data_IF_542647245427
#
_entry.id   IF_542647245427
#
_cell.length_a   1.000
_cell.length_b   1.000
_cell.length_c   1.000
_cell.angle_alpha   90.00
_cell.angle_beta   90.00
_cell.angle_gamma   90.00
#
_symmetry.space_group_name_H-M   'P 1'
#
loop_
_entity.id
_entity.type
_entity.pdbx_description
1 polymer ?
#
# COMPACT_ATOMS: atom_id res chain seq x y z
N UNK A 1 21.74 11.37 2.75
CA UNK A 1 20.76 11.76 1.78
C UNK A 1 19.93 13.04 1.47
N UNK A 2 20.11 13.13 0.03
CA UNK A 2 19.65 14.27 -0.36
C UNK A 2 18.17 14.92 -0.88
N UNK A 3 17.69 15.51 -1.29
CA UNK A 3 16.28 15.62 -1.25
C UNK A 3 15.42 14.81 -2.22
N UNK A 4 16.28 14.83 -3.66
CA UNK A 4 16.39 13.86 -4.78
C UNK A 4 16.36 12.27 -4.53
N UNK A 5 17.29 12.13 -3.67
CA UNK A 5 17.19 10.22 -2.95
C UNK A 5 15.89 10.11 -2.25
N UNK A 6 15.37 10.76 -0.92
CA UNK A 6 14.11 11.03 -0.71
C UNK A 6 13.16 11.00 -1.47
N UNK A 7 13.18 11.62 -2.65
CA UNK A 7 11.66 11.89 -3.30
C UNK A 7 11.60 10.21 -3.98
N UNK A 8 12.33 10.09 -4.40
CA UNK A 8 12.77 8.91 -5.18
C UNK A 8 12.21 7.56 -4.26
N UNK A 9 11.96 8.03 -3.19
CA UNK A 9 11.11 6.61 -2.24
C UNK A 9 9.97 7.00 -1.82
N UNK A 10 8.81 8.24 -2.48
CA UNK A 10 7.93 8.71 -2.00
C UNK A 10 7.16 7.94 -3.34
N UNK A 11 5.85 7.59 -2.31
CA UNK A 11 4.81 6.98 -3.64
C UNK A 11 3.90 8.59 -3.36
N UNK A 12 3.87 9.08 -4.53
CA UNK A 12 3.39 10.35 -4.37
C UNK A 12 1.40 10.60 -4.42
N UNK A 13 0.52 10.72 -3.17
CA UNK A 13 -0.41 10.23 -3.04
C UNK A 13 -2.04 11.28 -3.06
N UNK A 14 -2.99 10.86 -3.62
CA UNK A 14 -4.20 10.95 -3.71
C UNK A 14 -4.93 10.18 -3.07
N UNK A 15 -6.14 9.91 -2.39
CA UNK A 15 -6.72 9.10 -2.43
C UNK A 15 -8.09 9.34 -1.64
N UNK A 16 -8.61 11.07 -1.33
CA UNK A 16 -9.73 11.64 -1.11
C UNK A 16 -10.69 11.30 -1.79
N UNK A 17 -11.90 10.82 -1.41
CA UNK A 17 -12.88 10.27 -2.67
C UNK A 17 -13.44 11.17 -3.25
N UNK A 18 -13.10 12.71 -2.89
CA UNK A 18 -13.33 13.97 -3.84
C UNK A 18 -12.61 13.87 -4.93
N UNK A 19 -11.57 13.08 -5.17
CA UNK A 19 -10.50 13.54 -5.55
C UNK A 19 -10.69 13.86 -7.04
N UNK A 20 -10.33 14.74 -8.00
CA UNK A 20 -10.92 15.15 -8.80
C UNK A 20 -9.85 14.59 -10.79
N UNK A 21 -10.24 14.59 -11.59
CA UNK A 21 -9.57 14.48 -12.90
C UNK A 21 -8.52 15.45 -12.62
N UNK A 22 -8.42 16.51 -12.93
CA UNK A 22 -7.42 17.86 -12.72
C UNK A 22 -6.90 17.63 -11.66
N UNK A 23 -6.89 17.25 -10.33
CA UNK A 23 -5.82 16.65 -9.64
C UNK A 23 -4.99 15.95 -9.78
N UNK A 24 -5.39 14.61 -9.49
CA UNK A 24 -4.91 13.38 -10.48
C UNK A 24 -3.90 13.58 -11.18
N UNK A 25 -4.15 14.81 -12.61
CA UNK A 25 -3.43 15.32 -13.39
C UNK A 25 -2.20 16.01 -13.10
N UNK A 26 -2.71 16.58 -12.17
CA UNK A 26 -1.73 17.58 -11.30
C UNK A 26 -0.22 16.87 -11.02
N UNK A 27 -0.89 16.21 -10.01
CA UNK A 27 -0.31 14.78 -9.13
C UNK A 27 1.08 13.69 -9.95
N UNK A 28 0.23 13.73 -10.94
CA UNK A 28 1.53 12.50 -11.85
C UNK A 28 2.22 14.06 -12.67
N UNK A 29 2.03 14.89 -13.40
CA UNK A 29 2.87 16.02 -13.94
C UNK A 29 4.33 15.85 -12.72
N UNK A 30 3.46 16.55 -11.24
CA UNK A 30 4.55 16.93 -10.34
C UNK A 30 5.35 15.32 -9.63
N UNK A 31 4.90 14.36 -9.88
CA UNK A 31 5.73 12.92 -9.77
C UNK A 31 6.51 12.76 -10.59
N UNK A 32 6.39 12.92 -11.72
CA UNK A 32 7.18 12.78 -13.12
C UNK A 32 8.14 13.97 -12.73
N UNK A 33 8.09 15.20 -12.66
CA UNK A 33 9.02 16.43 -12.28
C UNK A 33 9.92 16.26 -11.14
N UNK A 34 9.48 15.89 -10.10
CA UNK A 34 10.10 15.53 -8.89
C UNK A 34 10.58 13.91 -8.84
N UNK A 35 10.62 13.63 -9.77
CA UNK A 35 10.89 11.95 -9.80
C UNK A 35 10.12 11.27 -8.85
N UNK A 36 9.44 10.92 -8.25
CA UNK A 36 9.20 9.94 -7.14
C UNK A 36 8.91 8.59 -7.23
N UNK A 37 8.89 8.07 -6.76
CA UNK A 37 8.63 6.62 -6.95
C UNK A 37 7.29 6.06 -7.56
N UNK A 38 6.24 6.37 -7.43
CA UNK A 38 5.00 6.11 -8.16
C UNK A 38 4.08 7.35 -7.84
N UNK A 39 3.13 7.45 -8.24
CA UNK A 39 1.59 7.58 -7.99
C UNK A 39 0.77 6.95 -7.04
N UNK A 40 0.01 7.03 -6.09
CA UNK A 40 -0.62 6.08 -5.37
C UNK A 40 -2.04 6.81 -6.04
N UNK A 41 -2.98 6.40 -5.99
CA UNK A 41 -4.30 7.21 -6.88
C UNK A 41 -5.67 6.09 -6.63
N UNK A 42 -6.45 6.41 -6.53
CA UNK A 42 -7.61 5.69 -7.05
C UNK A 42 -7.90 4.93 -8.17
N UNK A 43 -8.52 3.61 -7.95
CA UNK A 43 -8.82 2.36 -8.89
C UNK A 43 -9.28 3.15 -9.91
N UNK A 44 -10.15 3.75 -9.94
CA UNK A 44 -11.13 4.29 -11.29
C UNK A 44 -10.66 4.99 -11.80
N UNK A 45 -9.03 5.47 -11.65
CA UNK A 45 -8.24 6.65 -12.24
C UNK A 45 -7.06 5.99 -13.20
N UNK A 46 -6.83 4.49 -13.02
CA UNK A 46 -5.47 3.84 -13.34
C UNK A 46 -5.43 3.79 -14.79
N UNK A 47 -6.48 3.44 -15.41
CA UNK A 47 -6.80 3.16 -16.89
C UNK A 47 -6.29 4.40 -17.68
N UNK A 48 -6.91 5.63 -17.17
CA UNK A 48 -6.98 7.01 -17.75
C UNK A 48 -5.44 7.93 -17.50
N UNK A 49 -4.72 7.32 -16.11
CA UNK A 49 -3.20 8.18 -16.31
C UNK A 49 -2.48 7.19 -16.97
N UNK A 50 -3.20 5.87 -17.28
CA UNK A 50 -2.21 5.24 -18.25
C UNK A 50 -2.16 5.27 -19.40
N UNK A 51 -3.13 6.22 -20.15
CA UNK A 51 -3.77 6.43 -21.51
C UNK A 51 -2.70 8.11 -21.64
N UNK A 52 -2.70 8.88 -20.61
CA UNK A 52 -2.47 9.93 -20.29
C UNK A 52 -1.06 10.54 -20.19
N UNK A 53 -0.17 9.66 -19.83
CA UNK A 53 1.57 9.50 -19.00
C UNK A 53 2.28 8.19 -20.00
N UNK A 54 1.22 7.03 -20.40
CA UNK A 54 2.20 6.04 -20.35
C UNK A 54 3.11 5.45 -19.45
N UNK A 55 4.62 5.50 -19.47
CA UNK A 55 5.06 4.48 -18.93
C UNK A 55 6.37 5.83 -17.91
N UNK A 56 5.93 6.93 -17.76
CA UNK A 56 6.50 8.50 -17.59
C UNK A 56 6.17 8.00 -16.29
N UNK A 57 5.62 7.78 -15.24
CA UNK A 57 4.99 7.48 -14.42
C UNK A 57 4.57 6.29 -14.03
N UNK A 58 4.99 5.26 -12.84
CA UNK A 58 4.96 4.19 -11.71
C UNK A 58 3.22 4.57 -11.08
N UNK A 59 2.35 3.95 -11.44
CA UNK A 59 1.15 3.55 -11.08
C UNK A 59 1.33 2.71 -9.80
N UNK A 60 0.96 3.15 -8.51
CA UNK A 60 0.53 2.45 -7.30
C UNK A 60 -1.11 2.67 -7.19
N UNK A 61 -2.03 1.68 -6.63
CA UNK A 61 -3.11 1.76 -6.34
C UNK A 61 -3.56 1.19 -4.97
N UNK A 62 -4.67 1.02 -4.55
CA UNK A 62 -5.27 0.55 -3.40
C UNK A 62 -6.37 -0.74 -3.79
N UNK A 63 -6.15 -1.38 -2.81
CA UNK A 63 -7.56 -2.49 -2.60
C UNK A 63 -8.04 -3.24 -1.09
N UNK A 64 -9.21 -3.31 -1.14
CA UNK A 64 -9.88 -4.14 0.17
C UNK A 64 -9.52 -2.15 1.09
N UNK A 65 -9.53 -1.09 0.74
CA UNK A 65 -9.04 -0.09 1.14
C UNK A 65 -10.54 0.80 1.46
N UNK A 66 -10.18 1.62 2.97
CA UNK A 66 -9.23 1.50 3.67
C UNK A 66 -9.13 0.64 4.34
N UNK A 67 -10.61 0.06 4.82
CA UNK A 67 -10.84 -1.21 5.90
C UNK A 67 -10.10 -1.75 5.87
N UNK A 68 -9.74 -2.65 4.88
CA UNK A 68 -9.37 -4.14 4.93
C UNK A 68 -10.26 -5.35 5.02
N UNK A 69 -11.44 -5.41 5.37
CA UNK A 69 -12.74 -6.23 5.55
C UNK A 69 -13.40 -6.52 4.51
N UNK A 70 -13.37 -6.37 3.74
CA UNK A 70 -14.02 -7.29 2.39
C UNK A 70 -12.84 -8.35 1.79
N UNK A 71 -13.84 -9.32 1.68
CA UNK A 71 -13.75 -10.67 1.57
C UNK A 71 -12.69 -10.94 0.56
N UNK A 72 -11.46 -12.20 0.23
CA UNK A 72 -10.79 -12.16 0.06
C UNK A 72 -11.04 -11.81 -1.92
N UNK A 73 -11.97 -12.62 -2.13
CA UNK A 73 -12.55 -12.86 -3.48
C UNK A 73 -12.81 -11.60 -4.19
N UNK A 74 -13.33 -10.58 -3.29
CA UNK A 74 -13.10 -9.20 -3.98
C UNK A 74 -12.23 -8.63 -3.69
N UNK A 75 -11.44 -8.64 -2.93
CA UNK A 75 -9.34 -7.98 -3.19
C UNK A 75 -8.83 -8.57 -4.31
N UNK A 76 -8.91 -10.38 -4.75
CA UNK A 76 -8.60 -10.57 -5.91
C UNK A 76 -9.01 -10.41 -6.82
N UNK A 77 -10.34 -9.51 -7.26
CA UNK A 77 -11.01 -9.22 -8.38
C UNK A 77 -10.52 -7.84 -8.57
N UNK A 78 -10.41 -7.08 -7.49
CA UNK A 78 -10.04 -5.47 -7.55
C UNK A 78 -8.60 -5.74 -7.80
N UNK A 79 -7.66 -6.29 -7.72
CA UNK A 79 -6.30 -6.72 -7.99
C UNK A 79 -5.95 -6.38 -9.26
N UNK A 80 -6.68 -8.03 -9.69
CA UNK A 80 -6.72 -8.55 -11.11
C UNK A 80 -7.19 -7.19 -12.13
N UNK A 81 -8.34 -6.36 -11.72
CA UNK A 81 -9.12 -5.00 -12.28
C UNK A 81 -8.06 -4.00 -12.84
N UNK A 82 -7.00 -3.88 -11.46
CA UNK A 82 -6.33 -2.88 -11.18
C UNK A 82 -4.99 -3.01 -11.71
N UNK A 83 -4.43 -4.25 -12.36
CA UNK A 83 -2.91 -4.53 -12.98
C UNK A 83 -3.93 -5.06 -14.55
N UNK A 84 -4.81 -5.45 -14.86
CA UNK A 84 -5.49 -5.43 -16.00
C UNK A 84 -5.55 -4.03 -16.72
N UNK A 85 -6.24 -2.90 -16.05
CA UNK A 85 -5.98 -1.02 -16.18
C UNK A 85 -4.58 -0.57 -16.59
N UNK A 86 -3.73 -1.07 -15.81
CA UNK A 86 -2.23 -0.71 -15.78
C UNK A 86 -1.63 -0.36 -14.96
N UNK A 87 -2.14 -0.67 -13.87
CA UNK A 87 -1.21 -0.86 -12.22
C UNK A 87 0.32 -1.86 -12.20
N UNK A 88 1.14 -1.27 -11.45
CA UNK A 88 2.20 -1.36 -11.67
C UNK A 88 2.86 -1.59 -10.09
N UNK A 89 1.91 -1.31 -9.02
CA UNK A 89 2.34 -1.93 -7.42
C UNK A 89 0.79 -1.55 -7.38
N UNK A 90 0.70 -2.29 -6.19
CA UNK A 90 -0.75 -2.82 -5.20
C UNK A 90 -0.43 -2.50 -3.83
N UNK A 91 -1.40 -2.13 -3.37
CA UNK A 91 -1.54 -1.83 -2.13
C UNK A 91 -2.75 -2.45 -0.89
N UNK A 92 -2.71 -3.37 -0.68
CA UNK A 92 -3.59 -3.93 -0.50
C UNK A 92 -3.67 -3.79 1.16
N UNK A 93 -4.96 -4.00 1.85
CA UNK A 93 -4.92 -3.74 3.73
C UNK A 93 -5.41 -5.17 3.95
N UNK A 94 -4.51 -5.54 5.15
CA UNK A 94 -5.11 -6.57 5.64
C UNK A 94 -6.66 -6.79 6.26
N UNK A 95 -7.44 -7.85 6.57
CA UNK A 95 -8.71 -7.88 7.40
C UNK A 95 -7.98 -7.99 8.83
N UNK A 96 -8.02 -6.64 9.56
CA UNK A 96 -7.85 -6.41 10.76
C UNK A 96 -8.65 -6.73 11.91
N UNK A 97 -9.77 -7.50 11.61
CA UNK A 97 -10.82 -8.52 12.20
C UNK A 97 -9.89 -9.53 12.55
N UNK A 98 -9.34 -10.40 11.41
CA UNK A 98 -8.83 -11.54 11.53
C UNK A 98 -7.26 -11.12 12.45
N UNK A 99 -6.84 -10.18 11.89
CA UNK A 99 -5.42 -9.92 13.24
C UNK A 99 -6.42 -9.74 14.72
N UNK A 100 -7.10 -9.06 14.86
CA UNK A 100 -7.74 -9.00 16.20
C UNK A 100 -8.12 -10.54 16.92
N UNK A 101 -8.86 -11.56 15.63
CA UNK A 101 -9.04 -13.10 16.28
C UNK A 101 -7.96 -13.75 16.26
N UNK A 102 -6.44 -13.35 16.34
CA UNK A 102 -5.44 -13.70 16.03
C UNK A 102 -5.12 -14.80 15.18
N UNK A 103 -6.02 -14.78 13.82
CA UNK A 103 -6.13 -15.82 12.42
C UNK A 103 -5.41 -15.10 11.27
N UNK A 104 -4.04 -15.21 11.98
CA UNK A 104 -2.68 -15.25 11.05
C UNK A 104 -2.79 -15.78 9.74
N UNK A 105 -3.03 -17.04 9.90
CA UNK A 105 -2.81 -18.09 8.70
C UNK A 105 -4.19 -17.28 7.92
N UNK A 106 -5.25 -16.99 8.24
CA UNK A 106 -6.24 -16.10 7.24
C UNK A 106 -5.43 -15.15 6.17
N UNK A 107 -5.13 -14.05 7.10
CA UNK A 107 -4.12 -13.22 6.34
C UNK A 107 -3.10 -13.60 5.56
N UNK A 108 -2.05 -14.73 5.80
CA UNK A 108 -0.92 -14.86 4.79
C UNK A 108 -1.95 -15.51 3.73
N UNK A 109 -2.76 -16.27 3.86
CA UNK A 109 -3.34 -17.35 2.53
C UNK A 109 -4.06 -15.98 1.87
N UNK A 110 -4.55 -14.47 2.51
CA UNK A 110 -5.41 -13.69 1.90
C UNK A 110 -4.41 -12.91 1.01
N UNK A 111 -3.01 -12.95 1.55
CA UNK A 111 -1.58 -11.92 0.84
C UNK A 111 -1.91 -12.75 -0.47
N UNK A 112 -1.39 -14.06 -0.09
CA UNK A 112 -0.99 -15.60 -1.03
C UNK A 112 -1.64 -15.08 -2.07
N UNK A 113 -3.11 -15.16 -2.10
CA UNK A 113 -4.00 -14.98 -3.39
C UNK A 113 -4.02 -13.84 -3.71
N UNK A 114 -3.63 -12.68 -3.17
CA UNK A 114 -3.33 -11.73 -3.84
C UNK A 114 -1.98 -11.86 -4.83
N UNK A 115 -1.23 -11.89 -4.03
CA UNK A 115 0.23 -12.19 -4.81
C UNK A 115 0.08 -13.21 -5.84
N UNK A 116 -0.73 -13.79 -6.23
CA UNK A 116 -1.06 -14.80 -7.58
C UNK A 116 -1.53 -14.00 -8.20
N UNK A 117 -2.44 -12.96 -8.00
CA UNK A 117 -3.26 -12.21 -8.83
C UNK A 117 -2.55 -11.20 -8.92
N UNK A 118 -1.45 -10.89 -8.43
CA UNK A 118 -0.67 -9.80 -8.70
C UNK A 118 0.56 -10.05 -9.55
N UNK A 119 0.80 -11.41 -10.26
CA UNK A 119 2.74 -11.80 -10.48
C UNK A 119 3.04 -11.13 -11.73
N UNK A 120 4.39 -10.38 -10.87
CA UNK A 120 5.30 -9.89 -11.79
C UNK A 120 4.95 -7.64 -10.98
N UNK A 121 4.62 -7.96 -10.43
CA UNK A 121 4.07 -6.28 -9.87
C UNK A 121 4.59 -6.23 -8.11
N UNK A 122 4.71 -4.94 -7.74
CA UNK A 122 5.08 -4.70 -6.46
C UNK A 122 3.85 -4.55 -5.83
N UNK A 123 3.90 -5.80 -4.53
CA UNK A 123 2.93 -5.93 -3.65
C UNK A 123 2.91 -5.26 -2.61
N UNK A 124 2.87 -4.34 -1.93
CA UNK A 124 2.84 -3.59 -0.39
C UNK A 124 1.28 -4.02 0.58
N UNK A 125 1.88 -4.76 1.88
CA UNK A 125 0.83 -5.41 2.32
C UNK A 125 0.96 -4.18 3.88
N UNK A 126 -0.37 -3.06 3.94
CA UNK A 126 -0.87 -2.58 4.72
C UNK A 126 -1.49 -3.11 6.27
N UNK A 127 -0.59 -3.02 7.51
CA UNK A 127 -1.45 -3.65 8.56
C UNK A 127 -2.17 -2.91 9.02
N UNK A 128 -2.12 -1.78 9.15
CA UNK A 128 -2.94 -0.78 10.13
C UNK A 128 -2.58 -0.65 11.07
N UNK A 129 -1.07 -0.15 11.72
CA UNK A 129 -0.27 -0.26 13.06
C UNK A 129 -0.92 0.22 14.15
N UNK A 130 -1.51 1.32 14.14
CA UNK A 130 -2.65 1.76 15.05
C UNK A 130 -3.26 0.83 15.53
N UNK A 131 -3.86 0.07 14.84
CA UNK A 131 -4.92 -0.84 15.61
C UNK A 131 -4.32 -2.08 16.23
N UNK A 132 -2.93 -2.58 16.21
CA UNK A 132 -2.66 -3.77 16.30
C UNK A 132 -1.49 -3.54 17.86
N UNK A 133 -1.91 -4.62 18.30
CA UNK A 133 -0.93 -4.53 19.76
C UNK A 133 0.51 -5.31 19.07
N UNK A 134 1.63 -5.15 20.12
CA UNK A 134 2.70 -5.56 19.85
C UNK A 134 2.47 -6.43 19.19
N UNK A 135 2.29 -8.09 19.84
CA UNK A 135 2.46 -9.36 19.33
C UNK A 135 1.54 -9.02 17.91
N UNK A 136 0.61 -8.55 17.74
CA UNK A 136 -0.36 -8.73 16.61
C UNK A 136 0.72 -8.12 15.08
N UNK A 137 1.79 -7.26 15.60
CA UNK A 137 2.91 -6.05 14.39
C UNK A 137 3.13 -7.79 14.18
N UNK A 138 3.81 -8.34 15.79
CA UNK A 138 4.97 -9.38 14.99
C UNK A 138 4.76 -10.67 13.74
N UNK A 139 3.17 -11.03 14.42
CA UNK A 139 2.50 -11.92 13.73
C UNK A 139 2.55 -11.39 12.46
N UNK A 140 1.75 -10.45 12.05
CA UNK A 140 1.48 -10.14 10.79
C UNK A 140 2.92 -10.00 9.65
N UNK A 141 4.16 -9.44 10.35
CA UNK A 141 5.56 -9.38 9.98
C UNK A 141 5.65 -10.41 9.68
N UNK A 142 5.23 -11.86 10.20
CA UNK A 142 5.04 -13.10 9.69
C UNK A 142 4.65 -13.62 8.54
N UNK A 143 3.48 -13.27 8.54
CA UNK A 143 2.60 -13.69 7.69
C UNK A 143 2.96 -13.05 6.23
N UNK A 144 2.92 -11.91 6.76
CA UNK A 144 3.15 -10.78 5.23
C UNK A 144 4.74 -11.42 4.10
N UNK A 145 5.60 -12.02 5.61
CA UNK A 145 6.84 -12.24 4.72
C UNK A 145 6.59 -13.96 3.84
N UNK A 146 5.72 -14.44 4.72
CA UNK A 146 5.40 -15.71 4.66
C UNK A 146 4.66 -16.05 3.14
N UNK A 147 4.05 -15.01 2.91
CA UNK A 147 2.69 -14.91 1.92
C UNK A 147 3.61 -14.41 0.52
N UNK A 148 5.17 -13.38 0.35
CA UNK A 148 6.24 -13.38 -0.10
C UNK A 148 5.63 -11.85 -0.87
N UNK A 149 4.86 -10.78 0.16
CA UNK A 149 4.95 -9.70 -0.34
C UNK A 149 6.34 -9.08 -0.63
N UNK A 150 6.46 -7.92 -1.39
CA UNK A 150 7.80 -7.20 -1.58
C UNK A 150 7.74 -6.13 -0.78
N UNK A 151 6.81 -5.75 0.26
CA UNK A 151 6.71 -4.55 0.99
C UNK A 151 5.36 -4.96 2.05
N UNK A 152 6.29 -4.40 3.54
CA UNK A 152 5.21 -4.35 4.55
C UNK A 152 5.39 -2.59 4.71
N UNK A 153 3.16 -1.92 4.50
CA UNK A 153 3.86 -0.90 5.01
C UNK A 153 2.65 -0.97 6.19
N UNK A 154 2.87 0.34 7.41
CA UNK A 154 2.65 0.80 8.43
C UNK A 154 0.87 1.20 8.68
N UNK A 155 0.53 2.39 7.38
CA UNK A 155 -0.83 2.55 7.65
C UNK A 155 -1.37 3.27 6.20
N UNK A 156 -2.71 3.46 6.20
CA UNK A 156 -3.59 3.46 4.89
C UNK A 156 -3.16 5.44 5.05
N UNK A 157 -3.63 5.73 6.14
CA UNK A 157 -3.41 7.30 6.11
C UNK A 157 -5.12 7.58 6.71
N UNK A 158 -6.03 6.96 7.24
CA UNK A 158 -7.17 6.91 7.44
C UNK A 158 -7.66 6.25 8.68
N UNK A 159 -6.21 6.03 9.19
CA UNK A 159 -6.76 5.30 10.64
C UNK A 159 -6.27 6.54 12.01
N UNK A 160 -6.10 6.24 12.95
CA UNK A 160 -5.92 6.91 13.98
C UNK A 160 -4.67 7.60 14.08
N UNK A 161 -3.25 6.66 13.57
CA UNK A 161 -2.18 7.90 13.47
C UNK A 161 -1.54 7.12 12.50
N UNK A 162 -0.59 7.80 12.19
CA UNK A 162 0.36 6.93 10.48
C UNK A 162 1.75 6.58 11.99
N UNK A 163 2.63 6.34 10.54
CA UNK A 163 4.19 5.57 10.94
C UNK A 163 4.39 5.77 12.17
N UNK A 164 4.89 4.96 13.70
CA UNK A 164 5.89 5.52 14.43
C UNK A 164 7.46 4.91 14.08
N UNK A 165 7.71 5.29 14.74
CA UNK A 165 9.35 5.00 15.09
C UNK A 165 9.73 3.49 15.19
N UNK A 166 8.88 3.22 16.10
CA UNK A 166 9.01 1.63 17.31
C UNK A 166 8.44 0.81 15.95
N UNK A 167 7.57 0.82 15.02
CA UNK A 167 6.84 0.30 14.53
C UNK A 167 8.17 -0.19 13.15
N UNK A 168 8.82 0.53 12.61
CA UNK A 168 9.82 0.65 11.88
C UNK A 168 10.86 -0.11 12.51
N UNK A 169 11.22 -0.12 13.82
CA UNK A 169 12.19 -1.04 14.58
C UNK A 169 11.73 -2.39 14.64
N UNK A 170 10.44 -2.31 15.15
CA UNK A 170 10.18 -3.56 14.96
C UNK A 170 9.60 -4.79 13.58
N UNK A 171 9.56 -3.80 12.49
CA UNK A 171 9.48 -4.37 11.21
C UNK A 171 10.83 -4.94 11.09
N UNK A 172 12.14 -4.20 11.40
CA UNK A 172 13.31 -4.59 10.87
C UNK A 172 13.97 -5.60 11.60
N UNK A 173 12.87 -6.08 12.65
CA UNK A 173 13.79 -7.54 13.48
C UNK A 173 13.05 -8.78 13.18
N UNK A 174 11.32 -8.62 12.77
CA UNK A 174 10.67 -9.53 12.82
C UNK A 174 10.13 -9.58 10.62
N UNK A 175 10.67 -8.88 9.95
CA UNK A 175 10.56 -9.35 8.83
C UNK A 175 11.48 -9.74 8.00
N UNK A 176 11.06 -11.01 7.04
CA UNK A 176 12.39 -11.78 5.83
C UNK A 176 12.70 -10.37 5.66
N UNK A 177 14.40 -10.89 4.77
CA UNK A 177 15.14 -10.15 4.41
C UNK A 177 14.83 -9.98 2.67
N UNK A 178 13.77 -10.60 2.67
CA UNK A 178 13.54 -10.18 1.37
C UNK A 178 12.32 -8.82 1.21
N UNK A 179 12.08 -8.45 2.09
CA UNK A 179 10.35 -7.98 2.52
C UNK A 179 11.16 -6.26 3.03
N UNK A 180 10.83 -5.13 2.06
CA UNK A 180 10.73 -3.79 2.50
C UNK A 180 9.67 -3.29 3.54
N UNK A 181 9.93 -2.33 3.70
CA UNK A 181 9.00 -1.27 4.77
C UNK A 181 9.32 -0.20 4.34
N UNK A 182 7.70 0.32 4.37
CA UNK A 182 6.88 1.41 3.77
C UNK A 182 6.38 2.11 4.65
N UNK A 183 6.93 3.54 5.47
CA UNK A 183 6.39 3.96 6.03
C UNK A 183 5.18 4.71 5.79
N UNK A 184 4.42 5.34 5.94
CA UNK A 184 3.40 5.80 5.69
C UNK A 184 2.65 6.91 6.89
N UNK A 185 2.78 7.94 6.86
CA UNK A 185 2.59 8.96 7.47
C UNK A 185 0.67 9.34 7.68
N UNK A 186 -0.03 10.08 8.26
CA UNK A 186 -1.71 9.98 8.38
C UNK A 186 -1.92 11.80 8.10
N UNK A 187 -3.00 11.95 7.15
CA UNK A 187 -3.51 13.13 7.28
C UNK A 187 -3.81 13.93 8.70
N UNK A 188 -3.93 12.88 9.88
CA UNK A 188 -4.03 13.54 11.15
C UNK A 188 -2.53 13.91 11.46
N UNK A 189 -1.87 13.84 10.70
CA UNK A 189 0.24 14.22 11.30
C UNK A 189 -0.08 15.87 10.51
N UNK A 190 -0.98 16.13 9.08
CA UNK A 190 -0.29 17.26 9.14
C UNK A 190 -2.04 18.11 8.72
N UNK A 191 -2.52 18.64 10.04
CA UNK A 191 -3.15 19.63 10.12
C UNK A 191 -2.90 20.94 8.67
N UNK A 192 -4.35 20.72 7.95
CA UNK A 192 -4.46 21.41 6.65
C UNK A 192 -4.93 22.86 7.05
#
# INVERSE_FOLDING_TARGET
MDTQEILSHVDHTLLKPTATWQQIECLCREAIEFKTASVCIPPCYIRRVKKAFGSEVAICTVIGFPLGYSTTAAKVAEAREAVKDGADEIDMVINISDAKNNDFDAIEKEIGAIREATLGKILKVIIETCYLTREEKIAACKAVSAAGADYIKTSTGFGTAGAVPEDIELFKEYIAPSVKIKAAVSDADYPQ
#
